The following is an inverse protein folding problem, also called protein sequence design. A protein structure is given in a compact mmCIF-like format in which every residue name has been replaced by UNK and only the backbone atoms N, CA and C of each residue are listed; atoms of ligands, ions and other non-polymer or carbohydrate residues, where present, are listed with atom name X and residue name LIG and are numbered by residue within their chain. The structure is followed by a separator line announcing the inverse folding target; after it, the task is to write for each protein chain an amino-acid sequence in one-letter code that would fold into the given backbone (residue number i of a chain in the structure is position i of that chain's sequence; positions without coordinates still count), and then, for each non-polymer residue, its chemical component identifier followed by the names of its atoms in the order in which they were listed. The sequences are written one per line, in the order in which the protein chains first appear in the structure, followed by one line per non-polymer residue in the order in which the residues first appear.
data_IF_817068268248
#
_entry.id   IF_817068268248
#
_cell.length_a   1.000
_cell.length_b   1.000
_cell.length_c   1.000
_cell.angle_alpha   90.00
_cell.angle_beta   90.00
_cell.angle_gamma   90.00
#
_symmetry.space_group_name_H-M   'P 1'
#
loop_
_entity.id
_entity.type
_entity.pdbx_description
1 polymer ?
#
# COMPACT_ATOMS: atom_id res chain seq x y z
N UNK A 1 7.11 8.69 3.12
CA UNK A 1 6.57 9.09 4.66
C UNK A 1 6.02 7.70 5.40
N UNK A 2 6.26 7.57 6.38
CA UNK A 2 5.18 6.55 7.24
C UNK A 2 4.21 7.17 7.47
N UNK A 3 3.02 7.17 6.87
CA UNK A 3 1.41 7.60 7.35
C UNK A 3 1.13 6.97 8.61
N UNK A 4 1.11 7.45 9.74
CA UNK A 4 0.57 7.77 11.01
C UNK A 4 -0.96 7.18 10.86
N UNK A 5 -1.13 6.21 11.95
CA UNK A 5 -2.91 6.49 11.48
C UNK A 5 -3.51 7.07 12.57
N UNK A 6 -4.46 8.00 12.27
CA UNK A 6 -5.28 8.90 12.42
C UNK A 6 -6.35 7.86 13.77
N UNK A 7 -6.39 8.39 14.45
CA UNK A 7 -7.51 7.95 15.67
C UNK A 7 -8.81 8.85 16.11
N UNK A 8 -9.63 7.96 15.72
CA UNK A 8 -10.89 8.98 16.03
C UNK A 8 -12.03 8.45 16.95
N UNK A 9 -12.19 8.86 17.99
CA UNK A 9 -13.17 8.61 18.67
C UNK A 9 -14.56 9.40 18.94
N UNK A 10 -15.57 8.62 18.51
CA UNK A 10 -16.76 9.48 18.77
C UNK A 10 -17.74 8.40 20.19
N UNK A 11 -17.98 9.15 21.09
CA UNK A 11 -18.87 8.79 21.90
C UNK A 11 -19.89 9.74 22.50
N UNK A 12 -21.31 8.78 21.87
CA UNK A 12 -23.05 9.17 22.02
C UNK A 12 -23.13 8.80 23.20
N UNK A 13 -24.23 9.54 23.95
CA UNK A 13 -24.67 8.48 25.08
C UNK A 13 -25.98 9.54 25.25
N UNK A 14 -27.22 8.00 25.66
CA UNK A 14 -28.72 9.04 25.40
C UNK A 14 -29.07 7.89 27.01
N UNK A 15 -28.75 8.69 28.16
CA UNK A 15 -29.61 8.60 29.54
C UNK A 15 -31.10 8.83 29.27
N UNK A 16 -32.09 7.83 29.88
CA UNK A 16 -33.28 8.18 29.61
C UNK A 16 -33.64 9.25 30.51
N UNK A 17 -34.69 10.19 29.64
CA UNK A 17 -34.76 11.56 30.24
C UNK A 17 -34.26 12.31 29.81
N UNK A 18 -32.78 12.22 29.24
CA UNK A 18 -32.17 13.62 29.28
C UNK A 18 -31.41 13.44 27.87
N UNK A 19 -31.18 14.98 27.71
CA UNK A 19 -30.34 14.66 25.61
C UNK A 19 -29.09 14.21 25.87
N UNK A 20 -28.94 13.67 24.47
CA UNK A 20 -27.54 13.28 24.30
C UNK A 20 -26.52 13.82 24.31
N UNK A 21 -25.56 13.43 25.16
CA UNK A 21 -24.34 14.08 25.11
C UNK A 21 -23.04 13.40 24.50
N UNK A 22 -22.27 14.26 24.08
CA UNK A 22 -21.27 13.75 23.04
C UNK A 22 -19.55 14.12 23.56
N UNK A 23 -18.78 12.81 23.03
CA UNK A 23 -17.63 13.06 23.07
C UNK A 23 -16.85 13.26 21.92
N UNK A 24 -16.38 13.84 21.43
CA UNK A 24 -15.26 13.89 20.14
C UNK A 24 -13.76 13.70 20.28
N UNK A 25 -12.45 12.85 20.31
CA UNK A 25 -11.49 12.85 19.34
C UNK A 25 -10.88 12.54 19.12
N UNK A 26 -9.39 13.24 18.50
CA UNK A 26 -8.89 12.76 17.46
C UNK A 26 -7.49 12.70 17.74
N UNK A 27 -6.76 12.02 17.77
CA UNK A 27 -5.01 11.28 18.08
C UNK A 27 -4.95 12.01 19.80
N UNK A 28 -6.04 11.36 20.22
CA UNK A 28 -5.72 11.93 21.82
C UNK A 28 -6.30 13.20 21.97
N UNK A 29 -6.48 14.02 21.36
CA UNK A 29 -6.76 15.24 21.15
C UNK A 29 -7.87 15.66 21.54
N UNK A 30 -8.89 15.98 22.61
CA UNK A 30 -10.34 16.18 22.70
C UNK A 30 -10.49 17.87 21.73
N UNK A 31 -11.69 17.17 20.28
CA UNK A 31 -12.27 17.88 19.93
C UNK A 31 -13.78 18.53 20.41
N UNK A 32 -14.57 17.70 20.83
CA UNK A 32 -15.99 18.29 21.72
C UNK A 32 -15.63 17.86 22.96
N UNK A 33 -16.20 18.46 23.66
CA UNK A 33 -16.42 19.82 24.26
C UNK A 33 -15.22 20.11 24.14
N UNK A 34 -15.39 21.67 23.91
CA UNK A 34 -13.84 22.62 23.81
C UNK A 34 -13.40 22.94 25.35
N UNK A 35 -12.25 23.23 25.32
CA UNK A 35 -11.69 23.76 26.55
C UNK A 35 -11.38 22.20 27.75
N UNK A 36 -11.82 21.71 27.65
CA UNK A 36 -10.50 20.04 28.54
C UNK A 36 -11.41 19.79 29.38
N UNK A 37 -12.90 20.73 30.35
CA UNK A 37 -13.20 20.99 31.37
C UNK A 37 -14.06 19.75 31.59
N UNK A 38 -15.17 19.32 30.39
CA UNK A 38 -15.61 18.26 30.31
C UNK A 38 -16.12 16.79 29.81
N UNK A 39 -15.92 15.73 30.38
CA UNK A 39 -15.81 14.75 29.31
C UNK A 39 -16.81 14.42 28.05
N UNK A 40 -17.81 15.01 27.78
CA UNK A 40 -19.20 14.82 27.28
C UNK A 40 -19.77 15.81 27.79
N UNK A 41 -20.58 16.41 26.25
CA UNK A 41 -21.37 17.76 26.78
C UNK A 41 -22.64 17.60 25.72
N UNK A 42 -24.16 18.12 25.60
CA UNK A 42 -25.06 18.25 24.88
C UNK A 42 -24.18 19.14 23.51
N UNK A 43 -24.58 18.60 22.40
CA UNK A 43 -24.35 19.65 21.00
C UNK A 43 -25.67 20.69 20.91
N UNK A 44 -25.06 22.02 20.58
CA UNK A 44 -25.91 23.20 20.73
C UNK A 44 -26.06 23.36 18.91
N UNK A 45 -25.45 22.83 18.34
CA UNK A 45 -25.47 23.08 17.08
C UNK A 45 -24.59 21.52 16.35
N UNK A 46 -24.85 21.42 15.23
CA UNK A 46 -23.96 19.86 14.51
C UNK A 46 -22.53 20.70 14.17
N UNK A 47 -22.21 19.16 14.56
CA UNK A 47 -20.68 19.46 14.71
C UNK A 47 -20.03 18.38 13.64
N UNK A 48 -19.19 19.51 13.19
CA UNK A 48 -18.26 19.00 11.37
C UNK A 48 -17.10 19.06 11.94
N UNK A 49 -15.93 18.02 11.45
CA UNK A 49 -14.94 18.17 11.55
C UNK A 49 -14.22 17.52 10.20
N UNK A 50 -12.93 18.15 9.69
CA UNK A 50 -12.45 17.72 8.53
C UNK A 50 -11.21 17.41 8.79
N UNK A 51 -10.95 16.71 8.22
CA UNK A 51 -9.29 16.23 7.97
C UNK A 51 -8.81 16.35 6.54
N UNK A 52 -7.75 17.19 5.90
CA UNK A 52 -7.72 16.74 4.72
C UNK A 52 -6.06 15.92 4.82
N UNK A 53 -6.31 15.08 3.71
CA UNK A 53 -5.65 13.53 3.29
C UNK A 53 -5.33 14.46 1.73
N UNK A 54 -3.70 14.17 1.57
CA UNK A 54 -3.28 14.04 0.40
C UNK A 54 -3.10 12.88 -0.42
N UNK A 55 -3.62 12.78 -1.51
CA UNK A 55 -3.15 11.24 -2.42
C UNK A 55 -1.46 11.30 -2.91
N UNK A 56 -1.44 10.21 -3.05
CA UNK A 56 -0.21 10.02 -4.00
C UNK A 56 -0.36 10.64 -5.66
N UNK A 57 0.33 11.86 -6.12
CA UNK A 57 0.17 12.56 -7.45
C UNK A 57 0.78 11.17 -8.30
N UNK A 58 -0.10 10.63 -9.59
CA UNK A 58 0.38 10.07 -10.32
C UNK A 58 2.04 10.49 -10.59
N UNK A 59 2.65 9.53 -10.87
CA UNK A 59 4.08 9.97 -11.32
C UNK A 59 5.00 10.00 -10.15
N UNK A 60 4.54 10.51 -9.41
CA UNK A 60 5.63 10.68 -8.46
C UNK A 60 6.36 9.68 -8.34
N UNK A 61 8.10 10.01 -7.95
CA UNK A 61 9.49 9.25 -7.86
C UNK A 61 9.50 8.91 -9.07
N UNK A 62 8.62 8.51 -10.65
CA UNK A 62 8.76 8.17 -11.73
C UNK A 62 10.23 9.35 -12.56
N UNK A 63 11.27 8.61 -12.65
CA UNK A 63 12.17 9.49 -12.91
C UNK A 63 11.98 10.31 -14.85
N UNK A 64 12.16 11.21 -14.94
CA UNK A 64 11.74 11.99 -15.98
C UNK A 64 10.07 11.83 -16.72
N UNK A 65 9.40 11.93 -15.53
CA UNK A 65 8.12 11.83 -15.56
C UNK A 65 7.69 13.61 -15.37
N UNK A 66 8.04 14.45 -14.74
CA UNK A 66 7.85 15.93 -14.47
C UNK A 66 8.65 16.54 -15.07
N UNK A 67 8.77 17.71 -15.11
CA UNK A 67 9.19 19.13 -15.38
C UNK A 67 9.02 20.27 -14.55
N UNK A 68 10.21 21.09 -14.18
CA UNK A 68 10.02 21.85 -12.89
C UNK A 68 10.68 23.46 -13.66
N UNK A 69 9.72 24.31 -13.12
CA UNK A 69 10.34 25.65 -13.27
C UNK A 69 10.93 25.90 -11.97
N UNK A 70 12.12 26.49 -11.71
CA UNK A 70 12.68 26.80 -10.55
C UNK A 70 12.76 28.32 -9.89
N UNK A 71 11.43 28.92 -9.38
CA UNK A 71 11.43 30.47 -9.38
C UNK A 71 12.49 30.96 -8.68
N UNK A 72 12.99 31.82 -9.50
CA UNK A 72 14.48 32.81 -9.44
C UNK A 72 15.42 31.88 -9.69
N UNK A 73 15.99 30.99 -10.46
CA UNK A 73 16.98 30.51 -11.47
C UNK A 73 16.55 30.96 -12.94
N UNK A 74 16.09 30.21 -13.35
CA UNK A 74 15.72 30.22 -14.30
C UNK A 74 14.22 30.53 -15.07
N UNK A 75 13.75 30.65 -16.54
CA UNK A 75 12.23 30.98 -16.95
C UNK A 75 12.08 29.68 -17.71
N UNK A 76 13.07 28.48 -17.64
CA UNK A 76 13.20 27.19 -18.56
C UNK A 76 12.46 26.34 -17.52
N UNK A 77 11.85 25.36 -17.94
CA UNK A 77 11.40 24.69 -17.72
C UNK A 77 12.55 23.47 -17.37
N UNK A 78 12.75 22.84 -16.59
CA UNK A 78 13.79 21.54 -16.58
C UNK A 78 13.44 20.20 -16.63
N UNK A 79 13.86 19.17 -17.12
CA UNK A 79 13.56 17.73 -17.08
C UNK A 79 13.72 17.33 -15.15
N UNK A 80 12.91 16.58 -14.94
CA UNK A 80 12.86 16.04 -13.28
C UNK A 80 13.55 14.97 -13.33
N UNK A 81 14.60 14.61 -12.81
CA UNK A 81 15.13 13.38 -12.12
C UNK A 81 14.14 12.51 -11.30
N UNK A 82 13.50 13.29 -10.39
CA UNK A 82 13.08 12.74 -9.16
C UNK A 82 11.87 14.40 -8.80
N UNK A 83 10.88 14.09 -7.93
CA UNK A 83 10.20 14.94 -7.14
C UNK A 83 9.49 14.03 -6.57
N UNK A 84 9.56 14.37 -5.29
CA UNK A 84 9.32 13.77 -4.01
C UNK A 84 8.18 14.75 -3.25
N UNK A 85 7.20 14.66 -2.67
CA UNK A 85 6.63 15.55 -1.40
C UNK A 85 7.24 15.76 -0.28
N UNK A 86 7.64 17.35 -0.32
CA UNK A 86 8.22 17.07 1.24
C UNK A 86 7.58 16.92 2.44
N UNK A 87 8.29 15.97 3.34
CA UNK A 87 7.82 15.89 4.65
C UNK A 87 7.01 16.61 5.41
N UNK A 88 7.01 18.16 5.68
CA UNK A 88 6.06 18.76 5.92
C UNK A 88 5.44 19.07 5.84
N UNK A 89 3.86 19.45 6.15
CA UNK A 89 2.64 19.55 5.82
C UNK A 89 2.61 20.89 5.13
N UNK A 90 3.96 21.42 4.77
CA UNK A 90 3.85 22.80 3.69
C UNK A 90 2.95 22.67 2.59
N UNK A 91 2.89 21.65 1.65
CA UNK A 91 2.44 21.26 0.45
C UNK A 91 3.35 21.19 -0.74
N UNK A 92 4.70 21.39 -0.51
CA UNK A 92 5.51 21.93 -1.31
C UNK A 92 6.36 20.41 -1.48
N UNK A 93 6.72 20.74 -2.31
CA UNK A 93 7.73 19.48 -3.14
C UNK A 93 9.51 19.56 -3.33
N UNK A 94 10.14 18.78 -3.34
CA UNK A 94 11.33 18.21 -3.30
C UNK A 94 11.67 18.01 -4.80
N UNK A 95 12.40 18.49 -5.33
CA UNK A 95 13.41 17.75 -6.80
C UNK A 95 14.47 18.10 -6.76
N UNK A 96 14.90 16.61 -7.66
CA UNK A 96 16.29 16.87 -8.07
C UNK A 96 16.02 16.86 -9.98
N UNK A 97 16.63 17.90 -10.29
CA UNK A 97 16.51 18.15 -11.87
C UNK A 97 17.86 18.04 -12.49
N UNK A 98 17.60 18.14 -13.81
CA UNK A 98 18.97 18.29 -14.57
C UNK A 98 19.22 19.97 -15.07
N UNK A 99 19.94 20.29 -14.79
CA UNK A 99 20.80 21.49 -15.31
C UNK A 99 21.90 21.68 -16.53
N UNK A 100 21.13 22.60 -17.30
CA UNK A 100 21.93 22.65 -18.40
C UNK A 100 23.54 23.36 -18.19
N UNK A 101 24.59 22.92 -18.02
CA UNK A 101 25.81 23.54 -17.86
C UNK A 101 25.80 24.80 -19.22
N UNK A 102 27.06 25.58 -18.84
CA UNK A 102 27.40 26.20 -19.85
C UNK A 102 27.90 25.50 -21.38
N UNK A 103 27.93 26.44 -22.67
CA UNK A 103 28.21 25.62 -23.74
C UNK A 103 29.33 25.01 -23.85
N UNK A 104 28.95 23.45 -23.85
CA UNK A 104 29.62 22.19 -23.93
C UNK A 104 30.23 21.77 -22.78
N UNK A 105 29.77 21.89 -21.50
CA UNK A 105 29.77 21.26 -20.81
C UNK A 105 28.21 20.50 -20.57
N UNK A 106 28.88 19.37 -19.73
CA UNK A 106 27.69 18.11 -19.12
C UNK A 106 27.10 18.44 -18.27
N UNK A 107 25.35 18.18 -18.16
CA UNK A 107 24.40 18.94 -17.59
C UNK A 107 24.59 18.44 -16.53
N UNK A 108 24.36 19.44 -15.15
CA UNK A 108 24.59 18.78 -13.86
C UNK A 108 23.48 18.60 -12.89
N UNK A 109 23.20 17.92 -11.97
CA UNK A 109 22.15 17.68 -11.07
C UNK A 109 22.24 18.75 -10.53
N UNK A 110 20.96 19.33 -9.60
CA UNK A 110 20.78 20.01 -8.68
C UNK A 110 19.43 19.53 -8.50
N UNK A 111 19.55 19.21 -6.53
CA UNK A 111 18.68 19.31 -5.86
C UNK A 111 17.44 20.71 -5.23
N UNK A 112 16.53 20.88 -5.71
CA UNK A 112 15.96 21.72 -5.12
C UNK A 112 15.29 21.66 -4.26
N UNK A 113 15.23 21.90 -2.66
CA UNK A 113 14.72 21.39 -1.75
C UNK A 113 12.98 21.95 -1.58
N UNK A 114 12.89 23.25 -2.19
CA UNK A 114 11.73 23.67 -2.23
C UNK A 114 11.35 23.88 -3.21
N UNK A 115 9.97 23.55 -4.11
CA UNK A 115 9.26 23.05 -5.49
C UNK A 115 7.81 23.38 -4.98
N UNK A 116 7.76 24.61 -5.33
CA UNK A 116 5.77 25.00 -5.42
C UNK A 116 4.98 24.26 -6.69
N UNK A 117 3.81 23.80 -5.94
CA UNK A 117 3.07 23.36 -7.03
C UNK A 117 2.93 23.38 -8.62
N UNK A 118 2.64 24.76 -8.69
CA UNK A 118 2.50 25.74 -9.50
C UNK A 118 4.02 25.56 -10.34
N UNK A 119 5.17 25.23 -10.05
CA UNK A 119 6.47 25.23 -10.88
C UNK A 119 6.32 23.08 -10.96
N UNK A 120 5.29 22.56 -11.30
CA UNK A 120 5.51 21.34 -11.93
C UNK A 120 4.50 20.89 -12.52
N UNK A 121 5.05 20.85 -13.84
CA UNK A 121 3.96 19.72 -14.48
C UNK A 121 4.47 18.62 -15.21
N UNK A 122 3.85 17.85 -15.71
CA UNK A 122 3.88 16.73 -16.58
C UNK A 122 5.14 17.06 -17.88
N UNK A 123 6.04 15.93 -17.96
CA UNK A 123 6.51 16.17 -18.64
C UNK A 123 6.18 15.88 -20.26
N UNK A 124 5.17 15.12 -20.45
CA UNK A 124 4.71 14.76 -22.04
C UNK A 124 3.30 15.63 -22.06
N UNK A 125 2.28 15.97 -20.87
CA UNK A 125 1.43 16.36 -21.82
C UNK A 125 1.21 17.83 -21.00
N UNK A 126 2.69 18.39 -20.51
CA UNK A 126 2.77 19.61 -20.06
C UNK A 126 1.12 20.18 -19.56
N UNK A 127 0.83 19.09 -18.60
CA UNK A 127 -0.10 19.48 -17.61
C UNK A 127 0.62 19.90 -16.36
N UNK A 128 -0.25 20.73 -15.06
CA UNK A 128 0.47 21.08 -14.26
C UNK A 128 0.16 19.75 -13.44
N UNK A 129 1.17 19.70 -12.16
CA UNK A 129 0.89 18.54 -10.99
C UNK A 129 -0.60 18.54 -10.60
N UNK A 130 -1.32 17.83 -10.84
CA UNK A 130 -2.41 17.44 -9.86
C UNK A 130 -2.45 16.74 -8.90
N UNK A 131 -2.29 16.71 -7.50
CA UNK A 131 -1.69 16.25 -6.42
C UNK A 131 -3.77 16.51 -5.99
N UNK A 132 -4.48 14.53 -5.66
CA UNK A 132 -5.66 13.93 -5.49
C UNK A 132 -5.43 14.88 -3.92
N UNK A 133 -6.67 15.29 -4.07
CA UNK A 133 -7.19 15.77 -2.24
C UNK A 133 -8.39 14.77 -1.78
N UNK A 134 -8.35 14.61 -0.80
CA UNK A 134 -8.89 13.76 -0.09
C UNK A 134 -9.31 14.64 0.95
N UNK A 135 -10.85 14.27 1.39
CA UNK A 135 -11.70 14.61 3.16
C UNK A 135 -11.94 14.09 3.70
N UNK A 136 -11.51 13.60 5.21
CA UNK A 136 -12.23 12.75 5.66
C UNK A 136 -13.00 13.84 6.78
N UNK A 137 -14.50 13.77 6.48
CA UNK A 137 -15.59 14.46 7.27
C UNK A 137 -16.47 13.26 8.03
N UNK A 138 -16.17 14.37 9.24
CA UNK A 138 -17.21 13.55 10.37
C UNK A 138 -18.06 14.70 10.99
N UNK A 139 -19.74 14.16 10.52
CA UNK A 139 -20.89 15.11 10.83
C UNK A 139 -21.47 14.63 11.91
N UNK A 140 -21.76 15.15 12.68
CA UNK A 140 -22.19 14.48 14.22
C UNK A 140 -23.76 15.92 14.22
N UNK A 141 -24.96 15.11 13.85
CA UNK A 141 -26.45 15.71 13.86
C UNK A 141 -26.44 15.98 15.39
N UNK A 142 -26.91 17.46 15.63
CA UNK A 142 -27.15 18.12 17.33
C UNK A 142 -28.38 17.07 17.39
N UNK A 143 -29.49 16.83 17.15
CA UNK A 143 -30.92 16.22 17.11
C UNK A 143 -30.70 14.44 17.49
N UNK A 144 -29.73 14.02 16.61
CA UNK A 144 -29.98 12.39 16.72
C UNK A 144 -28.37 11.85 16.68
N UNK A 145 -27.48 12.43 17.33
CA UNK A 145 -26.29 11.87 17.17
C UNK A 145 -25.57 10.29 17.37
N UNK A 146 -26.84 9.76 17.94
CA UNK A 146 -26.86 8.05 17.89
C UNK A 146 -27.11 7.76 16.43
N UNK A 147 -27.89 8.25 15.82
CA UNK A 147 -28.03 7.44 14.42
C UNK A 147 -27.89 8.48 12.80
N UNK A 148 -27.16 9.62 13.28
CA UNK A 148 -27.18 10.60 12.45
C UNK A 148 -25.57 11.34 12.59
N UNK A 149 -24.61 10.40 13.00
CA UNK A 149 -23.64 10.58 12.82
C UNK A 149 -23.13 9.68 11.71
N UNK A 150 -22.29 10.28 11.15
CA UNK A 150 -21.41 9.91 9.77
C UNK A 150 -19.98 10.62 9.87
N UNK A 151 -19.14 9.35 9.24
CA UNK A 151 -17.89 9.57 8.55
C UNK A 151 -17.69 9.42 7.01
N UNK A 152 -17.44 10.43 6.43
CA UNK A 152 -17.75 10.34 4.67
C UNK A 152 -16.29 11.18 4.29
N UNK A 153 -15.63 10.17 3.09
CA UNK A 153 -14.15 10.58 2.41
C UNK A 153 -15.13 11.15 1.46
N UNK A 154 -14.35 12.44 0.93
CA UNK A 154 -14.74 13.19 -0.07
C UNK A 154 -13.58 13.56 -0.85
N UNK A 155 -13.96 12.75 -2.28
CA UNK A 155 -12.61 12.58 -3.38
C UNK A 155 -13.14 14.20 -4.48
N UNK A 156 -12.23 13.45 -5.32
CA UNK A 156 -12.73 14.60 -6.80
C UNK A 156 -13.81 13.55 -7.98
N UNK A 157 -14.22 11.96 -7.14
CA UNK A 157 -15.19 11.49 -7.55
C UNK A 157 -16.47 12.41 -7.05
N UNK A 158 -16.77 12.18 -5.81
CA UNK A 158 -18.05 13.02 -4.77
C UNK A 158 -17.59 12.54 -3.32
N UNK A 159 -18.87 12.33 -2.65
CA UNK A 159 -18.83 11.97 -1.04
C UNK A 159 -18.95 10.49 -1.04
N UNK A 160 -18.33 9.67 -0.31
CA UNK A 160 -18.41 8.60 -0.04
C UNK A 160 -18.88 8.05 2.08
N UNK A 161 -19.57 7.47 1.87
CA UNK A 161 -19.96 7.52 3.14
C UNK A 161 -19.28 6.03 3.70
N UNK A 162 -18.39 6.20 4.89
CA UNK A 162 -17.86 5.59 5.02
C UNK A 162 -17.56 4.92 6.59
N UNK A 163 -18.86 5.27 7.05
CA UNK A 163 -19.51 4.92 9.17
C UNK A 163 -19.87 3.61 9.20
N UNK A 164 -20.10 2.64 8.13
CA UNK A 164 -20.06 1.49 8.48
C UNK A 164 -18.50 0.49 7.49
N UNK A 165 -17.72 1.48 7.47
CA UNK A 165 -16.71 0.41 6.45
C UNK A 165 -15.98 -0.11 7.49
N UNK A 166 -16.31 -1.17 8.46
CA UNK A 166 -15.47 -1.98 9.09
C UNK A 166 -14.17 -3.21 8.51
N UNK A 167 -12.73 -2.12 8.66
CA UNK A 167 -11.81 -3.14 8.02
C UNK A 167 -10.75 -3.59 9.18
N UNK A 168 -9.79 -4.66 8.72
CA UNK A 168 -9.22 -5.45 9.51
C UNK A 168 -7.72 -5.69 8.37
N UNK A 169 -6.35 -5.10 9.19
CA UNK A 169 -5.40 -5.83 8.04
C UNK A 169 -5.48 -7.18 8.20
N UNK A 170 -4.78 -7.68 7.04
CA UNK A 170 -4.12 -8.89 6.85
C UNK A 170 -2.91 -9.13 6.22
N UNK A 171 -2.00 -9.22 6.79
CA UNK A 171 -2.08 -10.52 8.22
C UNK A 171 -2.76 -9.84 9.61
N UNK A 172 -3.32 -10.22 10.64
CA UNK A 172 -3.13 -9.60 11.83
C UNK A 172 -2.05 -9.02 12.16
N UNK A 173 -1.98 -8.21 12.94
CA UNK A 173 -0.57 -7.22 13.79
C UNK A 173 -0.59 -7.89 15.00
N UNK A 174 0.86 -8.69 14.62
CA UNK A 174 1.28 -9.66 15.66
C UNK A 174 1.67 -8.79 16.60
N UNK A 175 1.10 -8.54 17.63
CA UNK A 175 1.19 -8.02 19.07
C UNK A 175 0.78 -7.02 19.67
N UNK A 176 0.79 -6.35 20.88
CA UNK A 176 0.05 -5.15 20.88
C UNK A 176 0.30 -3.63 20.32
N UNK A 177 1.48 -4.02 19.86
CA UNK A 177 1.57 -2.45 19.15
C UNK A 177 0.79 -2.24 17.94
N UNK A 178 0.58 -0.78 17.47
CA UNK A 178 -0.67 0.16 17.05
C UNK A 178 -1.28 -1.26 15.52
N UNK A 179 -1.86 -0.69 15.00
CA UNK A 179 -2.93 -1.21 14.05
C UNK A 179 -1.96 -0.55 12.52
N UNK A 180 -0.75 -0.99 12.74
CA UNK A 180 -0.31 -0.36 11.69
C UNK A 180 -0.03 -1.70 10.59
N UNK A 181 -0.19 -1.50 9.27
CA UNK A 181 0.05 -2.21 8.38
C UNK A 181 1.11 -3.54 8.67
N UNK A 182 0.98 -4.68 8.78
CA UNK A 182 1.74 -5.51 8.84
C UNK A 182 3.31 -5.44 7.53
N UNK A 183 4.11 -5.66 8.14
CA UNK A 183 5.23 -6.21 7.15
C UNK A 183 4.69 -6.77 5.75
N UNK A 184 4.78 -6.04 5.18
CA UNK A 184 3.98 -7.33 3.60
C UNK A 184 5.11 -8.78 3.92
N UNK A 185 3.36 -9.66 3.84
CA UNK A 185 3.69 -11.02 3.71
C UNK A 185 4.47 -11.01 2.39
N UNK A 186 5.93 -11.59 2.35
CA UNK A 186 6.76 -11.62 0.93
C UNK A 186 6.70 -12.68 0.69
N UNK A 187 7.18 -13.31 -0.45
CA UNK A 187 7.58 -14.70 -1.01
C UNK A 187 8.42 -14.22 -1.74
N UNK A 188 9.90 -14.63 -1.37
CA UNK A 188 11.27 -14.55 -2.14
C UNK A 188 11.24 -15.49 -2.59
N UNK A 189 11.89 -15.18 -4.21
CA UNK A 189 12.42 -16.00 -5.42
C UNK A 189 13.90 -15.79 -5.34
N UNK A 190 14.84 -16.83 -5.60
CA UNK A 190 15.98 -16.65 -6.33
C UNK A 190 16.26 -17.11 -7.40
N UNK A 191 16.55 -16.46 -8.47
CA UNK A 191 17.05 -16.36 -9.76
C UNK A 191 18.79 -16.58 -9.48
N UNK A 192 19.27 -17.74 -10.34
CA UNK A 192 20.47 -17.87 -10.81
C UNK A 192 21.42 -17.15 -11.53
N UNK A 193 22.60 -16.87 -11.59
CA UNK A 193 23.49 -15.89 -12.39
C UNK A 193 23.19 -16.22 -13.76
N UNK A 194 22.81 -17.61 -14.22
CA UNK A 194 22.62 -17.82 -15.81
C UNK A 194 21.17 -17.82 -16.26
N UNK A 195 20.42 -17.16 -15.36
CA UNK A 195 18.93 -17.08 -15.14
C UNK A 195 18.64 -18.46 -15.87
N UNK A 196 19.07 -19.65 -15.60
CA UNK A 196 18.31 -20.93 -16.07
C UNK A 196 17.55 -21.68 -15.26
N UNK A 197 17.18 -20.83 -13.87
CA UNK A 197 16.88 -21.78 -12.52
C UNK A 197 16.51 -20.44 -11.76
N UNK A 198 14.92 -20.67 -11.71
CA UNK A 198 14.13 -19.99 -10.38
C UNK A 198 13.83 -21.04 -9.05
N UNK A 199 14.56 -20.56 -7.93
CA UNK A 199 13.85 -21.24 -6.36
C UNK A 199 13.05 -20.11 -5.91
N UNK A 200 11.31 -20.65 -5.17
CA UNK A 200 11.07 -19.95 -4.49
C UNK A 200 10.71 -20.71 -3.39
N UNK A 201 10.58 -19.64 -2.09
CA UNK A 201 10.82 -20.41 -1.03
C UNK A 201 9.10 -20.32 -0.53
N UNK A 202 8.62 -21.27 -1.13
CA UNK A 202 7.40 -21.93 -1.27
C UNK A 202 6.77 -23.30 -2.04
N UNK A 203 5.69 -23.60 -1.58
CA UNK A 203 5.30 -24.62 -2.13
C UNK A 203 4.10 -24.37 -3.31
N UNK A 204 3.72 -25.59 -4.58
CA UNK A 204 2.90 -25.10 -5.54
C UNK A 204 1.90 -24.57 -4.45
N UNK A 205 1.04 -25.63 -4.01
CA UNK A 205 -0.32 -24.95 -3.50
C UNK A 205 -0.11 -23.19 -2.76
N UNK A 206 0.89 -23.82 -1.65
CA UNK A 206 0.76 -22.48 -1.31
C UNK A 206 1.05 -21.32 -1.84
N UNK A 207 2.17 -21.19 -2.63
CA UNK A 207 2.32 -20.17 -3.81
C UNK A 207 0.93 -19.64 -4.65
N UNK A 208 0.45 -20.66 -5.42
CA UNK A 208 -0.55 -20.38 -5.69
C UNK A 208 -2.08 -19.27 -5.21
N UNK A 209 -2.16 -20.12 -3.56
CA UNK A 209 -3.32 -19.73 -2.53
C UNK A 209 -2.59 -17.67 -2.47
N UNK A 210 -1.37 -18.05 -1.97
CA UNK A 210 -0.88 -16.23 -1.63
C UNK A 210 -1.26 -15.67 -3.15
N UNK A 211 -0.71 -15.65 -4.04
CA UNK A 211 -1.09 -14.81 -5.87
C UNK A 211 -2.38 -14.75 -5.58
N UNK A 212 -3.60 -15.75 -5.41
CA UNK A 212 -4.79 -15.77 -5.34
C UNK A 212 -5.26 -15.11 -4.63
N UNK A 213 -4.68 -15.06 -3.29
CA UNK A 213 -5.79 -14.38 -1.77
C UNK A 213 -6.52 -15.32 -1.64
N UNK A 214 -6.57 -17.03 -1.83
CA UNK A 214 -7.39 -17.95 -1.24
C UNK A 214 -7.64 -18.03 -0.05
N UNK A 215 -9.05 -18.28 0.26
CA UNK A 215 -9.22 -18.31 1.36
C UNK A 215 -9.41 -19.89 2.09
N UNK A 216 -9.16 -20.15 2.69
CA UNK A 216 -9.40 -21.65 3.19
C UNK A 216 -9.50 -21.96 4.84
N UNK A 217 -10.81 -22.82 5.01
CA UNK A 217 -11.38 -23.09 5.84
C UNK A 217 -10.09 -24.05 7.04
N UNK A 218 -10.24 -22.98 8.00
CA UNK A 218 -8.87 -23.99 9.11
C UNK A 218 -10.09 -24.81 10.21
N UNK A 219 -10.87 -24.33 10.76
CA UNK A 219 -11.65 -25.12 11.97
C UNK A 219 -12.71 -24.16 12.30
N UNK A 220 -13.91 -24.47 12.50
CA UNK A 220 -15.22 -23.89 13.26
C UNK A 220 -15.62 -24.62 14.42
N UNK A 221 -15.78 -23.65 15.66
CA UNK A 221 -16.54 -24.10 16.72
C UNK A 221 -17.80 -23.49 16.90
N UNK A 222 -18.72 -24.40 17.47
CA UNK A 222 -20.31 -24.04 17.77
C UNK A 222 -20.29 -24.49 19.66
N UNK A 223 -20.83 -23.10 19.87
CA UNK A 223 -21.88 -23.04 20.90
C UNK A 223 -22.89 -21.94 21.03
N UNK A 224 -23.68 -22.73 22.26
CA UNK A 224 -25.04 -21.78 22.29
C UNK A 224 -25.10 -20.32 21.99
N UNK A 225 -24.07 -20.09 22.54
CA UNK A 225 -24.15 -18.54 22.58
C UNK A 225 -22.61 -17.35 21.71
N UNK A 226 -22.18 -18.84 21.48
CA UNK A 226 -20.65 -17.94 20.52
C UNK A 226 -20.28 -19.35 19.43
N UNK A 227 -19.63 -18.51 18.14
CA UNK A 227 -19.44 -19.32 17.30
C UNK A 227 -17.63 -18.48 16.56
N UNK A 228 -17.02 -19.70 16.51
CA UNK A 228 -15.61 -19.14 16.27
C UNK A 228 -15.37 -20.25 14.79
N UNK A 229 -14.90 -18.91 13.87
CA UNK A 229 -14.40 -19.33 12.69
C UNK A 229 -13.04 -19.26 12.67
N UNK A 230 -11.97 -20.00 12.20
CA UNK A 230 -10.73 -19.93 11.83
C UNK A 230 -10.47 -20.22 10.20
N UNK A 231 -9.47 -19.32 9.74
CA UNK A 231 -9.52 -19.33 8.06
C UNK A 231 -8.13 -19.04 7.93
N UNK A 232 -7.64 -19.26 7.13
CA UNK A 232 -6.31 -18.75 6.06
C UNK A 232 -6.59 -18.01 5.32
N UNK A 233 -5.64 -17.13 5.06
CA UNK A 233 -5.76 -16.07 3.42
C UNK A 233 -4.48 -16.05 3.10
N UNK A 234 -4.05 -17.22 2.18
CA UNK A 234 -2.77 -17.66 1.37
C UNK A 234 -2.09 -17.93 2.77
N UNK A 235 -0.65 -18.56 2.51
CA UNK A 235 0.18 -19.32 3.84
C UNK A 235 0.30 -18.98 5.07
N UNK A 236 -0.23 -17.24 4.96
CA UNK A 236 0.81 -16.15 6.33
C UNK A 236 -0.42 -15.72 6.71
N UNK A 237 -1.59 -16.00 6.68
CA UNK A 237 -2.45 -15.31 7.51
C UNK A 237 -3.89 -15.61 7.92
N UNK A 238 -3.56 -16.24 8.96
CA UNK A 238 -4.35 -16.54 9.40
C UNK A 238 -5.52 -15.60 10.40
N UNK A 239 -7.14 -15.87 10.48
CA UNK A 239 -7.72 -15.03 10.87
C UNK A 239 -8.65 -15.77 12.04
N UNK A 240 -8.67 -15.23 13.15
CA UNK A 240 -9.86 -15.88 14.05
C UNK A 240 -11.69 -14.59 13.99
N UNK A 241 -12.61 -15.22 13.05
CA UNK A 241 -13.69 -14.64 13.18
C UNK A 241 -14.32 -15.15 14.68
N UNK A 242 -15.19 -13.98 15.24
CA UNK A 242 -15.54 -15.16 16.86
C UNK A 242 -17.12 -13.58 17.05
N UNK A 243 -18.15 -14.29 16.37
CA UNK A 243 -19.50 -13.89 16.85
C UNK A 243 -19.70 -14.59 18.19
N UNK A 244 -20.47 -13.46 19.00
CA UNK A 244 -20.68 -14.37 20.49
C UNK A 244 -21.80 -13.21 21.63
N UNK A 245 -22.25 -13.37 22.17
CA UNK A 245 -23.41 -13.18 23.19
C UNK A 245 -22.69 -13.16 24.64
N UNK A 246 -22.04 -11.78 24.83
CA UNK A 246 -21.60 -11.59 26.47
C UNK A 246 -22.23 -12.18 27.62
N UNK A 247 -23.69 -11.32 27.10
CA UNK A 247 -24.76 -11.35 28.30
C UNK A 247 -26.14 -12.09 27.91
N UNK A 248 -26.79 -13.32 28.84
CA UNK A 248 -27.40 -13.91 28.65
C UNK A 248 -28.94 -13.28 27.60
N UNK A 249 -29.05 -12.34 29.00
CA UNK A 249 -30.49 -11.36 28.37
C UNK A 249 -30.05 -10.67 27.49
N UNK A 250 -28.53 -9.89 27.07
CA UNK A 250 -29.02 -8.53 26.22
C UNK A 250 -29.38 -8.79 25.35
N UNK A 251 -29.59 -7.74 23.84
CA UNK A 251 -29.88 -7.96 22.74
C UNK A 251 -28.50 -7.78 21.64
N UNK A 252 -27.58 -7.23 22.64
CA UNK A 252 -26.16 -6.85 21.92
C UNK A 252 -25.45 -8.32 21.75
N UNK A 253 -25.14 -8.20 20.66
CA UNK A 253 -24.30 -9.35 20.07
C UNK A 253 -22.67 -8.66 19.60
N UNK A 254 -21.69 -9.74 19.89
CA UNK A 254 -20.46 -8.92 19.61
C UNK A 254 -19.76 -9.35 18.80
N UNK A 255 -18.92 -9.12 17.71
CA UNK A 255 -18.36 -9.55 16.57
C UNK A 255 -16.84 -9.07 16.92
N UNK A 256 -16.27 -10.29 16.68
CA UNK A 256 -14.25 -9.67 17.11
C UNK A 256 -13.67 -10.50 16.13
N UNK A 257 -12.65 -10.11 15.68
CA UNK A 257 -11.98 -9.95 14.31
C UNK A 257 -10.65 -9.85 15.09
N UNK A 258 -9.83 -11.49 15.04
CA UNK A 258 -8.48 -11.80 15.69
C UNK A 258 -8.22 -10.54 17.20
N UNK A 259 -8.62 -11.39 17.95
CA UNK A 259 -9.39 -11.28 19.60
C UNK A 259 -9.33 -9.68 19.60
N UNK A 260 -9.84 -8.55 19.06
CA UNK A 260 -9.73 -7.45 18.77
C UNK A 260 -12.11 -7.36 18.45
N UNK A 261 -12.44 -6.59 19.65
CA UNK A 261 -14.20 -6.25 19.20
C UNK A 261 -13.82 -5.29 17.75
N UNK A 262 -14.93 -5.70 16.41
CA UNK A 262 -15.14 -4.97 15.80
C UNK A 262 -15.86 -4.26 15.73
N UNK A 263 -17.40 -5.03 16.06
CA UNK A 263 -18.62 -4.44 16.23
C UNK A 263 -19.72 -5.29 17.11
N UNK A 264 -19.99 -3.69 18.35
CA UNK A 264 -20.38 -4.82 19.56
C UNK A 264 -21.88 -3.84 19.53
N UNK A 265 -23.22 -4.23 19.18
CA UNK A 265 -24.59 -3.73 19.14
C UNK A 265 -25.34 -4.59 19.10
N UNK A 266 -27.02 -4.17 19.36
CA UNK A 266 -28.37 -4.63 18.64
C UNK A 266 -28.49 -5.07 17.20
N UNK A 267 -29.00 -5.97 16.33
CA UNK A 267 -29.71 -5.93 15.56
C UNK A 267 -29.87 -5.21 14.26
N UNK A 268 -30.68 -4.32 15.01
CA UNK A 268 -31.42 -3.06 14.82
C UNK A 268 -30.37 -1.15 15.22
N UNK A 269 -29.47 -1.81 15.68
CA UNK A 269 -28.66 -0.59 15.37
C UNK A 269 -27.63 -0.83 13.89
N UNK A 270 -27.90 -1.35 13.33
CA UNK A 270 -26.95 -1.71 11.79
C UNK A 270 -27.34 -1.55 11.05
N UNK A 271 -27.30 -0.02 10.55
CA UNK A 271 -27.95 0.41 9.70
C UNK A 271 -27.06 -0.31 7.96
N UNK A 272 -27.35 -1.77 7.65
CA UNK A 272 -26.84 -2.57 6.42
C UNK A 272 -27.91 -2.48 5.37
N UNK A 273 -28.67 -1.14 5.56
CA UNK A 273 -29.47 -1.59 4.29
C UNK A 273 -28.53 -1.55 3.05
N UNK A 274 -27.60 -2.24 2.91
CA UNK A 274 -27.29 -1.78 1.74
C UNK A 274 -28.27 -1.83 0.33
N UNK A 275 -27.52 -1.70 -0.49
CA UNK A 275 -28.60 -1.25 -2.22
C UNK A 275 -28.77 -2.90 -3.05
N UNK A 276 -27.88 -3.78 -2.10
CA UNK A 276 -28.48 -5.26 -3.07
C UNK A 276 -29.56 -5.77 -1.69
N UNK A 277 -29.70 -5.27 -0.89
CA UNK A 277 -31.15 -5.51 0.13
C UNK A 277 -32.03 -5.12 -1.05
N UNK A 278 -32.65 -5.75 -1.57
CA UNK A 278 -33.88 -5.64 -2.08
C UNK A 278 -34.86 -5.07 -1.11
N UNK A 279 -34.93 -3.90 -1.42
CA UNK A 279 -36.20 -3.71 -0.25
C UNK A 279 -37.38 -3.98 -0.57
N UNK A 280 -38.04 -4.31 -1.17
CA UNK A 280 -38.80 -5.19 -1.90
C UNK A 280 -38.85 -6.77 -1.22
N UNK A 281 -38.14 -6.86 -0.85
CA UNK A 281 -37.94 -8.24 0.22
C UNK A 281 -38.39 -8.11 1.41
N UNK A 282 -38.16 -7.34 1.64
CA UNK A 282 -38.68 -6.72 3.50
C UNK A 282 -39.96 -6.25 3.45
N UNK A 283 -40.69 -7.69 3.02
CA UNK A 283 -42.19 -7.36 3.22
C UNK A 283 -42.28 -6.95 4.44
N UNK A 284 -42.72 -5.61 5.09
CA UNK A 284 -43.14 -5.25 6.31
C UNK A 284 -44.28 -6.33 7.09
N UNK A 285 -44.09 -7.13 7.42
CA UNK A 285 -44.35 -8.41 8.09
C UNK A 285 -44.44 -7.98 9.73
N UNK A 286 -46.06 -7.67 9.73
CA UNK A 286 -45.65 -6.65 11.25
C UNK A 286 -46.01 -7.98 12.77
N UNK A 287 -45.37 -8.90 12.76
CA UNK A 287 -45.18 -9.20 13.86
C UNK A 287 -43.79 -9.53 14.16
N UNK A 288 -42.98 -8.57 15.27
CA UNK A 288 -42.21 -8.48 16.43
C UNK A 288 -40.83 -9.37 16.62
N UNK A 289 -40.74 -10.16 15.52
CA UNK A 289 -39.70 -10.94 15.60
C UNK A 289 -38.42 -11.06 15.28
N UNK A 290 -37.44 -10.26 16.04
CA UNK A 290 -36.03 -10.31 15.37
C UNK A 290 -35.38 -10.36 14.02
N UNK A 291 -35.23 -9.49 13.44
CA UNK A 291 -34.25 -8.97 12.52
C UNK A 291 -33.17 -10.05 12.53
N UNK A 292 -32.77 -10.74 11.65
CA UNK A 292 -31.45 -11.55 12.08
C UNK A 292 -30.03 -10.45 12.33
N UNK A 293 -29.13 -10.37 13.07
CA UNK A 293 -27.91 -9.73 13.50
C UNK A 293 -26.86 -10.02 11.94
N UNK A 294 -26.63 -8.80 11.11
CA UNK A 294 -25.73 -9.57 10.44
C UNK A 294 -24.54 -8.02 10.69
N UNK A 295 -23.39 -8.66 10.61
CA UNK A 295 -22.51 -7.56 10.44
C UNK A 295 -21.34 -7.89 9.52
N UNK A 296 -20.86 -6.86 8.79
CA UNK A 296 -20.06 -6.94 7.41
C UNK A 296 -18.57 -5.72 7.70
N UNK A 297 -17.70 -6.50 7.42
CA UNK A 297 -16.35 -5.86 7.36
C UNK A 297 -15.59 -6.40 6.14
N UNK A 298 -14.76 -5.74 5.94
CA UNK A 298 -12.96 -6.14 5.22
C UNK A 298 -11.69 -6.23 5.93
N UNK A 299 -11.31 -7.16 5.05
CA UNK A 299 -10.17 -7.59 5.46
C UNK A 299 -8.95 -6.75 4.19
N UNK A 300 -7.91 -6.31 4.43
CA UNK A 300 -7.28 -5.55 3.69
C UNK A 300 -5.80 -6.00 3.77
N UNK A 301 -5.48 -6.89 2.50
CA UNK A 301 -3.95 -6.66 2.88
C UNK A 301 -3.33 -6.40 1.76
N UNK A 302 -1.94 -6.41 1.54
CA UNK A 302 -0.90 -6.55 0.57
C UNK A 302 0.06 -7.92 0.22
N UNK A 303 0.04 -8.02 -0.72
CA UNK A 303 1.17 -9.35 -1.06
C UNK A 303 2.15 -8.36 -2.20
N UNK A 304 3.27 -9.10 -1.91
CA UNK A 304 4.97 -8.88 -2.27
C UNK A 304 5.31 -10.35 -2.72
N UNK A 305 5.74 -10.23 -4.13
CA UNK A 305 6.55 -11.00 -4.48
C UNK A 305 8.09 -10.41 -5.12
N UNK A 306 8.78 -11.39 -3.98
CA UNK A 306 10.64 -10.39 -4.49
C UNK A 306 11.26 -11.13 -4.88
N UNK A 307 11.92 -11.19 -6.33
CA UNK A 307 12.89 -11.98 -7.14
C UNK A 307 14.32 -10.67 -6.60
N UNK A 308 15.41 -11.92 -6.18
CA UNK A 308 16.29 -11.63 -6.11
C UNK A 308 17.16 -12.11 -7.08
N UNK A 309 17.71 -10.92 -8.05
CA UNK A 309 18.06 -11.44 -9.76
C UNK A 309 19.78 -10.93 -9.41
N UNK A 310 20.41 -11.07 -10.54
CA UNK A 310 21.52 -10.84 -10.85
C UNK A 310 21.11 -9.41 -11.75
N UNK A 311 22.31 -8.23 -11.24
CA UNK A 311 21.71 -7.09 -12.10
C UNK A 311 22.78 -6.99 -13.21
N UNK A 312 22.19 -6.85 -14.47
CA UNK A 312 23.31 -7.00 -16.10
C UNK A 312 23.17 -5.22 -16.57
N UNK A 313 24.44 -5.08 -16.95
CA UNK A 313 24.49 -3.82 -17.38
C UNK A 313 23.26 -3.74 -18.90
N UNK A 314 23.41 -2.49 -19.73
CA UNK A 314 22.82 -2.33 -20.70
C UNK A 314 22.80 -3.16 -21.75
N UNK A 315 24.03 -3.95 -21.87
CA UNK A 315 24.38 -5.00 -22.79
C UNK A 315 23.76 -6.05 -22.92
N UNK A 316 23.41 -6.44 -21.64
CA UNK A 316 23.01 -7.63 -21.18
C UNK A 316 23.96 -8.75 -20.46
N UNK A 317 25.04 -7.96 -20.12
CA UNK A 317 25.90 -9.14 -19.28
C UNK A 317 25.66 -8.86 -17.74
N UNK A 318 25.76 -10.34 -17.70
CA UNK A 318 25.39 -10.22 -16.07
C UNK A 318 26.57 -9.89 -14.85
N UNK A 319 26.25 -9.19 -13.84
CA UNK A 319 27.08 -8.78 -12.59
C UNK A 319 26.98 -9.78 -11.77
N UNK A 320 27.88 -9.10 -10.98
CA UNK A 320 27.98 -10.00 -9.43
C UNK A 320 26.79 -9.32 -8.56
N UNK A 321 26.83 -8.44 -8.56
CA UNK A 321 25.70 -7.83 -7.67
C UNK A 321 24.36 -8.35 -7.89
N UNK A 322 23.55 -8.17 -6.90
CA UNK A 322 22.04 -9.22 -6.82
C UNK A 322 21.67 -7.65 -6.12
N UNK A 323 20.21 -7.61 -6.67
CA UNK A 323 19.01 -6.29 -5.90
C UNK A 323 17.61 -7.46 -6.07
N UNK A 324 16.44 -6.93 -5.33
CA UNK A 324 15.11 -7.06 -5.29
C UNK A 324 14.39 -6.58 -5.79
N UNK A 325 13.59 -7.45 -6.93
CA UNK A 325 12.75 -6.61 -7.71
C UNK A 325 11.40 -6.98 -7.24
N UNK A 326 10.40 -6.48 -7.41
CA UNK A 326 9.12 -6.66 -7.22
C UNK A 326 8.60 -7.42 -8.73
N UNK A 327 8.17 -8.64 -8.52
CA UNK A 327 7.61 -9.39 -9.74
C UNK A 327 6.10 -9.04 -9.90
N UNK A 328 4.85 -8.70 -8.98
CA UNK A 328 3.92 -8.56 -8.85
C UNK A 328 3.74 -7.41 -9.44
N UNK A 329 2.72 -6.96 -10.64
CA UNK A 329 2.15 -6.23 -10.78
C UNK A 329 1.21 -4.88 -9.79
N UNK A 330 1.29 -3.85 -9.78
CA UNK A 330 0.88 -2.61 -8.36
C UNK A 330 -0.37 -3.35 -8.48
N UNK A 331 -1.69 -3.51 -9.27
CA UNK A 331 -2.76 -3.69 -8.98
C UNK A 331 -3.31 -5.33 -8.29
N UNK A 332 -2.08 -5.92 -8.33
CA UNK A 332 -2.33 -7.17 -7.65
C UNK A 332 -1.75 -7.32 -6.17
N UNK A 333 -0.55 -6.33 -6.00
CA UNK A 333 -0.32 -6.28 -4.86
C UNK A 333 -1.36 -5.68 -3.34
N UNK A 334 -2.36 -5.05 -4.02
CA UNK A 334 -3.44 -4.48 -2.87
C UNK A 334 -4.70 -5.99 -2.98
N UNK A 335 -5.31 -6.80 -2.41
CA UNK A 335 -6.14 -7.40 -2.13
C UNK A 335 -7.11 -6.69 -0.93
N UNK A 336 -8.40 -6.85 -1.20
CA UNK A 336 -9.73 -6.50 -0.26
C UNK A 336 -10.69 -8.17 -0.23
N UNK A 337 -11.13 -8.51 0.87
CA UNK A 337 -11.99 -9.66 1.01
C UNK A 337 -13.06 -9.16 1.75
N UNK A 338 -14.39 -9.26 1.27
CA UNK A 338 -15.69 -8.64 1.92
C UNK A 338 -15.76 -10.08 2.60
N UNK A 339 -15.99 -9.58 3.98
CA UNK A 339 -16.61 -10.97 5.04
C UNK A 339 -17.82 -10.62 5.95
N UNK A 340 -18.90 -11.06 5.82
CA UNK A 340 -20.15 -10.67 6.02
C UNK A 340 -20.73 -12.56 7.20
N UNK A 341 -21.18 -11.45 8.65
CA UNK A 341 -21.63 -12.99 9.60
C UNK A 341 -23.08 -12.55 10.01
N UNK A 342 -23.88 -13.85 9.50
CA UNK A 342 -25.25 -13.50 9.93
C UNK A 342 -25.44 -14.31 11.09
N UNK A 343 -26.41 -14.07 11.75
CA UNK A 343 -27.14 -14.96 13.12
C UNK A 343 -28.19 -14.89 12.95
N UNK A 344 -28.96 -15.87 12.33
CA UNK A 344 -30.39 -15.94 12.21
C UNK A 344 -31.39 -15.95 13.49
N UNK A 345 -30.91 -16.54 14.28
CA UNK A 345 -31.38 -16.34 15.49
C UNK A 345 -29.86 -15.92 16.68
N UNK A 346 -30.58 -14.79 17.38
CA UNK A 346 -30.08 -14.32 18.63
C UNK A 346 -30.03 -14.91 20.28
N UNK A 347 -30.41 -16.42 19.94
CA UNK A 347 -30.74 -17.06 21.26
C UNK A 347 -29.86 -18.45 20.81
N UNK A 348 -29.81 -18.54 19.57
CA UNK A 348 -28.80 -20.26 18.82
C UNK A 348 -27.42 -19.59 18.32
N UNK A 349 -26.46 -19.46 18.54
CA UNK A 349 -25.17 -18.94 18.06
C UNK A 349 -25.17 -20.02 17.11
N UNK A 350 -24.95 -21.55 17.10
CA UNK A 350 -25.02 -22.65 16.47
C UNK A 350 -25.31 -22.62 15.02
N UNK A 351 -26.41 -21.64 14.66
CA UNK A 351 -26.95 -21.45 13.26
C UNK A 351 -26.41 -20.48 12.62
N UNK A 352 -25.53 -19.58 13.03
CA UNK A 352 -24.71 -18.39 12.43
C UNK A 352 -23.26 -19.04 11.37
N UNK A 353 -23.62 -18.07 10.20
CA UNK A 353 -22.87 -18.33 9.22
C UNK A 353 -21.80 -17.13 8.88
N UNK A 354 -20.67 -17.89 8.71
CA UNK A 354 -19.34 -16.65 8.13
C UNK A 354 -19.33 -16.74 6.68
N UNK A 355 -19.53 -15.51 5.56
CA UNK A 355 -19.13 -15.87 3.76
C UNK A 355 -18.12 -14.84 3.70
N UNK A 356 -17.43 -15.47 2.95
CA UNK A 356 -16.03 -14.40 2.42
C UNK A 356 -15.80 -14.85 0.92
N UNK A 357 -16.25 -12.86 0.49
CA UNK A 357 -16.34 -12.94 -0.89
C UNK A 357 -17.75 -13.95 -1.50
N UNK A 358 -18.53 -13.75 -0.79
CA UNK A 358 -19.80 -14.69 -0.99
C UNK A 358 -19.59 -16.22 -0.98
N UNK A 359 -18.90 -16.59 -0.25
CA UNK A 359 -18.78 -18.02 -0.13
C UNK A 359 -19.10 -18.17 0.94
N UNK A 360 -19.38 -19.69 1.28
CA UNK A 360 -19.98 -19.74 2.94
C UNK A 360 -18.47 -20.54 3.17
N UNK A 361 -18.27 -20.52 4.47
CA UNK A 361 -16.79 -20.61 5.27
C UNK A 361 -17.32 -22.29 4.99
N UNK A 362 -18.20 -23.19 4.86
CA UNK A 362 -18.83 -24.33 4.81
C UNK A 362 -17.93 -25.07 3.40
N UNK A 363 -18.30 -23.93 2.64
CA UNK A 363 -17.99 -24.32 1.17
C UNK A 363 -16.41 -23.89 0.86
N UNK A 364 -15.82 -23.59 1.98
CA UNK A 364 -14.10 -23.43 1.63
C UNK A 364 -13.76 -24.12 1.71
N UNK A 365 -11.98 -24.97 0.66
CA UNK A 365 -11.15 -25.64 0.83
C UNK A 365 -10.50 -25.59 2.17
N UNK A 366 -10.62 -26.41 2.91
CA UNK A 366 -9.88 -26.81 3.82
C UNK A 366 -7.90 -26.45 3.74
N UNK A 367 -8.07 -25.72 4.71
CA UNK A 367 -6.26 -25.71 4.61
C UNK A 367 -5.33 -26.78 4.79
N UNK A 368 -4.37 -26.67 4.28
CA UNK A 368 -3.45 -28.20 3.89
C UNK A 368 -2.65 -28.59 5.26
N UNK A 369 -2.35 -29.64 6.10
CA UNK A 369 -1.10 -29.15 6.95
C UNK A 369 0.10 -29.87 6.62
N UNK A 370 0.24 -30.52 4.81
CA UNK A 370 1.14 -30.81 4.33
C UNK A 370 2.22 -29.59 4.07
N UNK A 371 3.54 -30.25 4.31
CA UNK A 371 4.78 -29.42 3.86
C UNK A 371 4.91 -29.88 2.34
N UNK A 372 4.79 -29.01 1.70
CA UNK A 372 5.20 -29.24 0.34
C UNK A 372 6.86 -28.96 0.18
N UNK A 373 7.33 -29.42 -0.81
CA UNK A 373 8.62 -28.98 -1.00
C UNK A 373 8.34 -27.81 -1.93
N UNK A 374 10.18 -26.63 -1.85
CA UNK A 374 10.17 -25.57 -2.46
C UNK A 374 10.11 -26.03 -3.89
N UNK A 375 9.42 -24.70 -4.69
CA UNK A 375 9.47 -24.91 -6.12
C UNK A 375 10.63 -24.65 -6.90
N UNK A 376 11.10 -25.44 -7.42
CA UNK A 376 12.72 -25.11 -8.57
C UNK A 376 12.30 -25.65 -9.43
N UNK A 377 12.45 -24.36 -10.44
CA UNK A 377 11.91 -24.73 -11.76
C UNK A 377 12.40 -23.71 -13.03
N UNK A 378 12.87 -24.36 -14.49
CA UNK A 378 13.08 -23.06 -15.68
C UNK A 378 12.10 -21.97 -15.41
N UNK A 379 12.48 -20.42 -15.67
CA UNK A 379 11.87 -19.34 -16.07
C UNK A 379 10.80 -19.40 -16.94
N UNK A 380 10.73 -20.37 -18.36
CA UNK A 380 9.45 -20.57 -18.76
C UNK A 380 8.80 -21.45 -18.17
N UNK A 381 8.74 -22.80 -17.36
CA UNK A 381 7.68 -22.96 -16.48
C UNK A 381 6.98 -22.28 -15.91
N UNK A 382 7.96 -21.41 -14.87
CA UNK A 382 7.39 -20.20 -14.02
C UNK A 382 6.25 -19.20 -14.86
N UNK A 383 6.75 -18.82 -16.14
CA UNK A 383 6.31 -17.93 -17.02
C UNK A 383 4.51 -18.71 -17.67
N UNK A 384 4.60 -19.84 -17.69
CA UNK A 384 3.63 -20.81 -18.00
C UNK A 384 3.02 -21.21 -17.28
N UNK A 385 3.41 -21.69 -16.01
CA UNK A 385 2.34 -22.21 -14.93
C UNK A 385 1.79 -21.17 -13.98
N UNK A 386 2.31 -19.63 -13.73
CA UNK A 386 2.18 -19.13 -12.52
C UNK A 386 1.54 -17.75 -13.44
N UNK A 387 2.32 -17.12 -14.54
CA UNK A 387 1.72 -16.23 -15.36
C UNK A 387 3.16 -15.42 -15.15
N UNK A 388 3.91 -15.78 -14.48
CA UNK A 388 4.73 -15.07 -13.99
C UNK A 388 6.18 -14.47 -15.02
N UNK A 389 6.56 -13.41 -15.42
CA UNK A 389 7.78 -13.12 -16.39
C UNK A 389 9.02 -13.28 -15.48
N UNK A 390 10.02 -13.93 -15.53
CA UNK A 390 11.41 -13.43 -14.94
C UNK A 390 11.84 -12.12 -14.74
N UNK A 391 12.10 -11.05 -13.62
CA UNK A 391 12.00 -9.96 -13.97
C UNK A 391 14.11 -9.55 -14.29
N UNK A 392 14.32 -8.57 -14.58
CA UNK A 392 15.61 -8.36 -15.02
C UNK A 392 15.62 -7.00 -14.32
N UNK A 393 17.17 -6.85 -14.03
CA UNK A 393 17.11 -5.61 -13.31
C UNK A 393 18.95 -4.57 -13.82
N UNK A 394 18.43 -3.65 -14.89
CA UNK A 394 19.18 -3.23 -15.26
C UNK A 394 20.45 -2.44 -14.44
N UNK A 395 21.52 -2.49 -14.17
CA UNK A 395 22.40 -1.51 -13.57
C UNK A 395 22.71 -0.05 -14.41
N UNK A 396 22.05 0.80 -14.63
CA UNK A 396 23.26 1.97 -14.98
C UNK A 396 24.07 2.66 -14.34
N UNK A 397 25.27 1.70 -14.68
CA UNK A 397 26.40 2.20 -14.13
C UNK A 397 26.84 3.35 -15.22
N UNK A 398 27.35 4.65 -14.87
CA UNK A 398 27.90 5.64 -15.75
C UNK A 398 28.77 4.71 -16.28
N UNK A 399 29.03 5.12 -17.75
CA UNK A 399 29.92 4.09 -18.39
C UNK A 399 31.26 4.47 -17.78
N UNK A 400 32.00 3.94 -17.18
CA UNK A 400 33.54 3.78 -17.21
C UNK A 400 34.67 5.31 -17.57
N UNK A 401 35.31 5.45 -17.54
CA UNK A 401 35.98 6.43 -18.22
C UNK A 401 36.40 5.52 -19.43
N UNK A 402 36.79 4.39 -18.96
CA UNK A 402 37.18 3.54 -20.49
C UNK A 402 36.34 3.23 -21.46
N UNK A 403 35.46 2.44 -21.08
CA UNK A 403 34.15 2.67 -21.88
C UNK A 403 33.78 3.41 -22.34
N UNK A 404 33.86 4.83 -22.00
CA UNK A 404 33.84 6.14 -23.15
C UNK A 404 34.72 6.28 -23.97
N UNK A 405 36.09 5.81 -23.74
CA UNK A 405 36.63 5.73 -24.17
C UNK A 405 36.92 4.66 -25.29
N UNK A 406 36.56 3.99 -25.55
CA UNK A 406 36.26 2.66 -26.38
C UNK A 406 35.40 2.86 -27.30
N UNK A 407 34.01 3.12 -26.82
CA UNK A 407 32.95 4.01 -27.44
C UNK A 407 33.61 5.08 -28.46
N UNK A 408 34.62 5.89 -28.04
CA UNK A 408 34.79 7.21 -28.69
C UNK A 408 35.93 6.64 -29.65
N UNK A 409 36.69 5.59 -29.78
CA UNK A 409 37.15 5.41 -30.39
C UNK A 409 37.11 4.11 -31.35
N UNK A 410 35.84 3.96 -31.04
CA UNK A 410 35.04 2.83 -32.40
C UNK A 410 34.11 3.80 -33.15
N UNK A 411 33.63 4.81 -32.50
CA UNK A 411 32.68 6.18 -33.20
C UNK A 411 34.39 6.84 -34.08
N UNK A 412 35.02 7.27 -33.92
CA UNK A 412 36.64 7.75 -34.11
C UNK A 412 37.18 6.46 -35.00
N UNK A 413 36.12 4.83 -34.75
CA UNK A 413 36.80 3.98 -35.99
C UNK A 413 36.63 4.03 -37.44
N UNK A 414 35.74 5.32 -37.78
CA UNK A 414 35.43 5.50 -39.31
C UNK A 414 37.02 6.27 -39.98
N UNK A 415 38.20 7.20 -39.02
CA UNK A 415 39.16 7.74 -38.77
C UNK A 415 39.96 7.46 -38.05
N UNK A 416 40.40 5.95 -38.09
CA UNK A 416 41.46 5.39 -37.24
C UNK A 416 42.94 5.89 -37.39
N UNK A 417 43.07 6.73 -38.54
CA UNK A 417 44.60 7.29 -39.20
C UNK A 417 44.34 8.33 -38.78
N UNK A 418 43.39 9.45 -38.82
CA UNK A 418 43.59 10.85 -38.26
C UNK A 418 42.94 11.21 -36.99
N UNK A 419 42.21 10.33 -35.72
CA UNK A 419 42.40 10.95 -34.56
C UNK A 419 43.67 10.17 -33.71
N UNK A 420 44.55 9.24 -34.50
CA UNK A 420 45.38 9.01 -33.57
C UNK A 420 46.81 10.00 -33.64
N UNK A 421 46.92 10.73 -34.36
CA UNK A 421 47.67 11.91 -34.73
C UNK A 421 47.30 13.05 -34.60
N UNK A 422 45.93 13.43 -33.97
CA UNK A 422 45.30 14.20 -32.90
C UNK A 422 45.59 13.86 -31.49
N UNK A 423 45.22 12.78 -31.04
CA UNK A 423 45.57 12.65 -29.81
C UNK A 423 46.89 12.54 -29.22
N UNK A 424 48.30 12.12 -30.39
CA UNK A 424 49.38 12.45 -29.77
C UNK A 424 49.41 13.67 -29.89
N UNK A 425 49.12 14.99 -30.53
CA UNK A 425 49.13 16.24 -30.29
C UNK A 425 48.76 16.97 -29.34
N UNK A 426 47.95 16.44 -28.30
CA UNK A 426 47.24 16.86 -27.07
C UNK A 426 49.10 17.08 -25.73
N UNK A 427 48.78 18.25 -25.66
CA UNK A 427 50.30 18.51 -24.28
C UNK A 427 50.13 17.41 -23.01
N UNK A 428 49.04 16.97 -22.68
CA UNK A 428 48.33 16.43 -21.40
C UNK A 428 48.62 15.22 -22.02
N UNK A 429 48.74 14.32 -22.43
CA UNK A 429 48.92 12.98 -22.76
C UNK A 429 50.24 12.37 -22.79
N UNK A 430 50.93 13.29 -23.35
CA UNK A 430 52.50 13.26 -23.10
C UNK A 430 52.88 13.18 -21.35
N UNK A 431 52.64 14.26 -20.49
CA UNK A 431 52.92 13.81 -19.27
C UNK A 431 52.28 12.85 -18.94
N UNK A 432 50.93 12.49 -18.73
CA UNK A 432 50.53 11.47 -18.16
C UNK A 432 51.30 9.80 -18.38
N UNK A 433 51.66 9.53 -19.97
CA UNK A 433 52.15 8.51 -20.18
C UNK A 433 53.47 8.59 -19.66
N UNK A 434 54.37 9.55 -19.80
CA UNK A 434 55.35 9.91 -18.64
C UNK A 434 55.73 9.60 -17.46
N UNK A 435 54.56 9.75 -16.70
CA UNK A 435 54.24 9.66 -15.17
C UNK A 435 53.97 8.40 -15.04
N UNK A 436 53.34 7.35 -16.15
CA UNK A 436 53.05 5.66 -16.04
C UNK A 436 54.30 5.39 -16.52
N UNK A 437 54.91 5.57 -17.46
CA UNK A 437 56.79 5.11 -17.41
C UNK A 437 57.19 5.42 -16.44
N UNK A 438 57.58 6.34 -15.61
CA UNK A 438 57.96 7.01 -14.15
C UNK A 438 57.55 5.39 -12.68
N UNK A 439 56.19 5.53 -13.00
CA UNK A 439 55.68 4.01 -11.91
C UNK A 439 56.24 3.00 -12.22
N UNK A 440 55.92 2.66 -14.09
CA UNK A 440 56.60 1.28 -14.35
C UNK A 440 57.74 0.93 -13.81
N UNK A 441 58.94 2.01 -13.80
CA UNK A 441 60.56 1.88 -13.28
C UNK A 441 60.68 1.60 -11.65
N UNK A 442 59.46 2.27 -10.95
CA UNK A 442 59.44 1.73 -9.77
C UNK A 442 58.89 0.27 -9.17
N UNK A 443 57.93 -0.73 -10.14
CA UNK A 443 58.13 -1.83 -9.98
C UNK A 443 58.64 -3.00 -10.50
N UNK A 444 60.10 -2.11 -11.19
CA UNK A 444 61.43 -3.44 -11.79
C UNK A 444 62.43 -3.14 -10.56
N UNK A 445 62.10 -2.40 -9.29
CA UNK A 445 63.47 -2.87 -7.97
C UNK A 445 62.40 -2.88 -7.29
N UNK A 446 61.95 -3.99 -7.15
CA UNK A 446 61.67 -5.01 -6.20
C UNK A 446 61.86 -6.42 -6.40
#
# INVERSE_FOLDING_TARGET
METQPMDIHLHAEKLPGRSPLVNVTANGKQLFPEGGGKTKEKLKADFQQKWPFRGIAKGIDQPNFFEIQPKGMTEEWLPAIKVLPRKDSSGKFEARVWFPGPKGTKPKEVDLPVVELDCIREQESKKPLEVPKRELILDVSKDNPLKESTLSLIDERGSEDITHFFARPTPPPTGAMLETMPAPNCIYMEVNKERTKVKIEAGHDAFIQYRQSECRAVSAAAEKQKMTWVFEIGPKARHNVTVEKRYKSSRITTLTVDHKVLIECAAGDLDLDGPDFDEASASPSSSGDSRPWTGAFRLIGERSVKAKVYEQTKDGTMLDSTDLVEVLPRDQIKYTKNVRVTVPDPKDFRTAVLDIDGVEFAMLKHASTASEAMIECEPEVLKMQYGIPLPTKVKDLPPTAFEVLQSKLQEAGQTWQEGWAQVQAQPGLTEFGNQLSQLGSLFKKS
#
